data_IF_730021079558
#
_entry.id   IF_730021079558
#
_cell.length_a   1.000
_cell.length_b   1.000
_cell.length_c   1.000
_cell.angle_alpha   90.00
_cell.angle_beta   90.00
_cell.angle_gamma   90.00
#
_symmetry.space_group_name_H-M   'P 1'
#
loop_
_entity.id
_entity.type
_entity.pdbx_description
1 polymer ?
#
# COMPACT_ATOMS: atom_id res chain seq x y z
N UNK A 1 9.30 20.05 -3.69
CA UNK A 1 10.46 20.33 -3.83
C UNK A 1 11.22 19.62 -5.34
N UNK A 2 11.28 19.99 -6.23
CA UNK A 2 11.64 19.60 -7.52
C UNK A 2 13.07 18.75 -7.13
N UNK A 3 12.46 17.51 -7.58
CA UNK A 3 14.22 16.62 -7.45
C UNK A 3 14.81 16.69 -9.00
N UNK A 4 15.89 17.41 -9.14
CA UNK A 4 16.67 17.41 -10.30
C UNK A 4 16.75 16.18 -11.17
N UNK A 5 17.19 14.81 -10.75
CA UNK A 5 17.15 13.59 -11.36
C UNK A 5 15.75 13.07 -10.54
N UNK A 6 14.80 12.37 -10.97
CA UNK A 6 13.75 11.92 -10.38
C UNK A 6 14.29 10.53 -10.63
N UNK A 7 14.95 10.01 -11.32
CA UNK A 7 14.86 8.30 -11.30
C UNK A 7 15.50 7.34 -10.21
N UNK A 8 14.98 6.64 -9.84
CA UNK A 8 15.49 5.62 -8.58
C UNK A 8 16.82 5.37 -9.36
N UNK A 9 18.14 5.07 -8.03
CA UNK A 9 19.47 4.57 -8.22
C UNK A 9 19.49 3.46 -7.17
N UNK A 10 20.94 2.09 -7.53
CA UNK A 10 21.15 1.52 -6.92
C UNK A 10 21.26 1.47 -5.32
N UNK A 11 21.85 3.35 -5.22
CA UNK A 11 21.98 3.47 -4.25
C UNK A 11 20.52 3.93 -3.41
N UNK A 12 19.92 4.38 -3.73
CA UNK A 12 18.21 4.08 -3.29
C UNK A 12 17.94 3.31 -2.91
N UNK A 13 18.34 2.39 -3.46
CA UNK A 13 17.74 0.64 -3.53
C UNK A 13 18.34 0.23 -2.06
N UNK A 14 19.81 0.71 -1.47
CA UNK A 14 20.78 -0.03 -1.18
C UNK A 14 21.00 0.60 0.11
N UNK A 15 20.43 1.62 0.39
CA UNK A 15 20.08 2.71 1.57
C UNK A 15 20.10 2.06 2.80
N UNK A 16 21.15 2.16 3.76
CA UNK A 16 21.21 1.82 5.04
C UNK A 16 21.05 2.98 5.60
N UNK A 17 19.88 2.65 6.34
CA UNK A 17 19.40 4.01 7.22
C UNK A 17 20.29 4.12 8.65
N UNK A 18 20.15 2.68 8.91
CA UNK A 18 20.42 2.09 9.90
C UNK A 18 21.75 1.98 10.51
N UNK A 19 22.73 2.30 9.99
CA UNK A 19 24.12 2.42 10.67
C UNK A 19 24.77 3.50 11.72
N UNK A 20 23.71 4.57 10.69
CA UNK A 20 24.81 6.10 11.01
C UNK A 20 23.43 6.66 11.79
N UNK A 21 22.86 6.66 11.27
CA UNK A 21 21.42 8.03 11.04
C UNK A 21 20.38 7.90 12.27
N UNK A 22 19.72 6.45 12.25
CA UNK A 22 18.25 5.39 13.17
C UNK A 22 19.26 4.86 14.43
N UNK A 23 18.56 6.10 15.46
CA UNK A 23 18.57 5.24 17.02
C UNK A 23 17.32 4.38 16.88
N UNK A 24 16.10 5.49 16.52
CA UNK A 24 15.06 4.79 16.82
C UNK A 24 14.01 4.71 15.07
N UNK A 25 13.80 3.47 14.66
CA UNK A 25 13.25 3.59 13.73
C UNK A 25 13.34 1.79 12.60
N UNK A 26 12.69 2.10 11.04
CA UNK A 26 12.71 1.07 10.37
C UNK A 26 13.15 1.14 9.15
N UNK A 27 13.65 0.35 8.38
CA UNK A 27 13.64 0.40 6.78
C UNK A 27 12.87 -0.78 6.28
N UNK A 28 12.26 -0.28 5.11
CA UNK A 28 11.88 -1.36 4.49
C UNK A 28 12.04 -2.00 3.43
N UNK A 29 11.47 -2.75 2.70
CA UNK A 29 10.99 -3.22 1.08
C UNK A 29 9.55 -3.92 0.86
N UNK A 30 8.61 -3.25 0.98
CA UNK A 30 7.31 -3.46 0.73
C UNK A 30 6.57 -3.50 -0.84
N UNK A 31 6.02 -3.99 -0.87
CA UNK A 31 4.97 -4.70 -2.30
C UNK A 31 3.51 -4.65 -1.82
N UNK A 32 2.95 -4.08 -2.66
CA UNK A 32 1.20 -4.39 -2.91
C UNK A 32 0.74 -4.28 -4.24
N UNK A 33 0.45 -5.41 -4.50
CA UNK A 33 -0.29 -6.15 -5.70
C UNK A 33 -1.61 -6.20 -6.25
N UNK A 34 -1.87 -5.82 -7.12
CA UNK A 34 -3.69 -6.28 -8.10
C UNK A 34 -3.51 -6.99 -8.96
N UNK A 35 -3.78 -7.96 -9.20
CA UNK A 35 -3.47 -8.78 -10.30
C UNK A 35 -4.29 -9.95 -10.59
N UNK A 36 -4.54 -9.88 -11.75
CA UNK A 36 -5.52 -11.30 -12.57
C UNK A 36 -4.83 -12.45 -12.16
N UNK A 37 -5.24 -13.89 -11.83
CA UNK A 37 -4.74 -14.95 -12.04
C UNK A 37 -5.24 -15.46 -13.57
N UNK A 38 -4.46 -16.21 -14.36
CA UNK A 38 -4.78 -17.24 -15.01
C UNK A 38 -6.24 -17.92 -14.92
N UNK A 39 -6.58 -18.23 -13.60
CA UNK A 39 -7.83 -18.44 -13.08
C UNK A 39 -8.99 -17.45 -13.36
N UNK A 40 -8.87 -16.41 -13.56
CA UNK A 40 -9.77 -15.31 -13.89
C UNK A 40 -10.21 -14.83 -12.41
N UNK A 41 -9.43 -15.15 -11.21
CA UNK A 41 -9.55 -14.27 -9.82
C UNK A 41 -8.85 -13.00 -10.00
N UNK A 42 -9.63 -12.07 -8.77
CA UNK A 42 -8.74 -11.21 -8.53
C UNK A 42 -7.93 -11.51 -7.73
N UNK A 43 -6.28 -11.14 -7.39
CA UNK A 43 -5.68 -11.37 -6.23
C UNK A 43 -4.99 -10.16 -5.54
N UNK A 44 -5.32 -9.97 -4.61
CA UNK A 44 -3.68 -8.84 -3.98
C UNK A 44 -3.32 -9.79 -3.24
N UNK A 45 -1.66 -9.55 -3.48
CA UNK A 45 -0.40 -9.53 -2.90
C UNK A 45 0.12 -9.02 -2.34
N UNK A 46 0.78 -8.78 -1.23
CA UNK A 46 1.80 -8.25 -0.57
C UNK A 46 3.07 -8.95 0.37
N UNK A 47 3.42 -8.30 0.39
CA UNK A 47 4.98 -8.42 1.61
C UNK A 47 6.04 -7.45 1.69
N UNK A 48 6.52 -7.49 2.46
CA UNK A 48 7.45 -6.98 3.12
C UNK A 48 8.72 -7.38 3.80
N UNK A 49 10.13 -6.66 3.63
CA UNK A 49 10.96 -6.93 4.89
C UNK A 49 11.14 -5.39 5.46
N UNK A 50 11.00 -5.82 6.80
CA UNK A 50 10.85 -4.49 7.72
C UNK A 50 12.42 -4.83 8.81
N UNK A 51 13.11 -4.15 8.81
CA UNK A 51 14.31 -4.42 9.92
C UNK A 51 14.04 -2.83 10.90
N UNK A 52 13.78 -3.25 12.33
CA UNK A 52 13.20 -2.82 13.35
C UNK A 52 14.00 -2.30 14.29
N UNK A 53 15.13 -1.38 14.46
CA UNK A 53 15.93 -1.00 15.70
C UNK A 53 16.01 -1.14 16.95
N UNK A 54 14.33 -0.30 17.44
CA UNK A 54 14.23 -0.29 18.64
C UNK A 54 13.81 -1.82 19.18
N UNK A 55 13.31 -2.58 18.25
CA UNK A 55 12.90 -3.99 18.85
C UNK A 55 13.92 -4.77 18.38
N UNK A 56 15.05 -4.50 17.73
CA UNK A 56 16.45 -5.55 17.80
C UNK A 56 15.77 -6.57 16.97
N UNK A 57 15.02 -6.37 15.55
CA UNK A 57 13.95 -7.38 14.89
C UNK A 57 14.11 -7.55 13.31
N UNK A 58 14.12 -8.48 12.54
CA UNK A 58 13.91 -7.93 11.06
C UNK A 58 13.12 -9.12 10.80
N UNK A 59 12.02 -8.55 10.28
CA UNK A 59 10.88 -8.83 9.91
C UNK A 59 10.45 -9.13 8.54
N UNK A 60 9.88 -10.14 8.27
CA UNK A 60 9.43 -10.45 6.84
C UNK A 60 7.92 -10.67 6.77
N UNK A 61 6.79 -10.31 5.99
CA UNK A 61 5.18 -10.47 5.77
C UNK A 61 5.07 -11.08 4.53
N UNK A 62 4.63 -11.81 4.53
CA UNK A 62 3.93 -12.19 3.00
C UNK A 62 1.95 -12.38 3.64
N UNK A 63 1.66 -11.86 2.16
CA UNK A 63 0.28 -12.25 2.49
C UNK A 63 -0.46 -11.82 0.90
N UNK A 64 -1.67 -13.00 0.93
CA UNK A 64 -2.39 -13.16 -0.29
C UNK A 64 -3.73 -13.41 0.13
N UNK A 65 -5.08 -12.22 -0.63
CA UNK A 65 -5.79 -12.59 -0.35
C UNK A 65 -6.68 -12.89 -2.25
N UNK A 66 -8.17 -13.47 -2.29
CA UNK A 66 -8.28 -13.73 -3.54
C UNK A 66 -9.99 -13.31 -3.88
N UNK A 67 -9.92 -13.19 -4.87
CA UNK A 67 -11.82 -12.77 -5.07
C UNK A 67 -12.09 -11.65 -4.76
N UNK A 68 -13.41 -11.70 -4.97
CA UNK A 68 -14.59 -10.23 -4.28
C UNK A 68 -15.16 -10.87 -3.45
N UNK A 69 -15.80 -9.46 -3.04
CA UNK A 69 -16.53 -9.77 -1.77
C UNK A 69 -17.85 -8.86 -2.21
N UNK A 70 -18.78 -8.92 -0.88
CA UNK A 70 -20.12 -8.22 -1.08
C UNK A 70 -20.21 -7.33 0.37
N UNK A 71 -21.13 -6.38 -0.11
CA UNK A 71 -21.56 -5.80 0.82
C UNK A 71 -22.95 -5.96 1.48
N UNK A 72 -23.47 -6.07 2.94
CA UNK A 72 -25.20 -6.37 2.65
C UNK A 72 -24.80 -5.54 3.92
N UNK A 73 -26.26 -5.25 4.18
CA UNK A 73 -27.37 -4.36 5.02
C UNK A 73 -27.77 -5.23 5.84
N UNK A 74 -27.49 -4.98 7.67
CA UNK A 74 -27.80 -5.91 8.12
C UNK A 74 -29.27 -6.11 8.71
N UNK A 75 -30.22 -6.58 9.21
CA UNK A 75 -31.57 -6.59 9.45
C UNK A 75 -31.63 -6.00 10.59
N UNK A 76 -32.15 -4.64 10.88
CA UNK A 76 -32.34 -3.89 11.79
C UNK A 76 -31.27 -3.19 12.53
N UNK A 77 -30.35 -2.79 11.40
CA UNK A 77 -28.97 -2.19 11.73
C UNK A 77 -29.10 -1.10 10.96
N UNK A 78 -28.24 -0.12 11.19
CA UNK A 78 -28.27 1.65 10.50
C UNK A 78 -26.72 0.54 9.63
N UNK A 79 -26.03 -0.02 9.95
CA UNK A 79 -24.60 -0.80 9.63
C UNK A 79 -24.59 -1.57 8.23
N UNK A 80 -23.92 -1.31 7.48
CA UNK A 80 -23.39 -2.49 6.58
C UNK A 80 -22.47 -2.89 6.87
N UNK A 81 -22.05 -4.81 6.22
CA UNK A 81 -21.04 -5.37 6.68
C UNK A 81 -20.26 -5.36 5.35
N UNK A 82 -19.30 -6.03 5.39
CA UNK A 82 -18.54 -6.40 4.51
C UNK A 82 -18.37 -7.62 4.63
N UNK A 83 -19.05 -8.75 3.19
CA UNK A 83 -18.26 -10.17 3.34
C UNK A 83 -17.29 -10.30 2.52
N UNK A 84 -16.10 -10.30 2.64
CA UNK A 84 -14.92 -10.35 1.79
C UNK A 84 -14.32 -11.65 1.66
N UNK A 85 -14.02 -12.44 1.03
CA UNK A 85 -13.45 -13.44 1.18
C UNK A 85 -12.42 -13.94 1.70
N UNK A 86 -11.80 -13.06 2.38
CA UNK A 86 -10.65 -13.16 3.67
C UNK A 86 -9.33 -12.89 3.04
N UNK A 87 -8.45 -12.99 3.92
CA UNK A 87 -7.32 -13.35 3.61
C UNK A 87 -7.03 -14.57 3.79
N UNK A 88 -6.44 -15.46 2.69
CA UNK A 88 -6.30 -16.85 2.72
C UNK A 88 -5.04 -17.37 3.34
N UNK A 89 -3.90 -16.07 3.21
CA UNK A 89 -2.38 -16.07 3.93
C UNK A 89 -2.27 -15.15 4.42
N UNK A 90 -2.13 -14.71 5.72
CA UNK A 90 -1.08 -13.71 6.61
C UNK A 90 0.40 -14.51 7.10
N UNK A 91 1.28 -14.31 7.10
CA UNK A 91 2.35 -14.63 8.26
C UNK A 91 3.46 -13.70 8.05
N UNK A 92 4.01 -14.02 9.29
CA UNK A 92 5.25 -13.01 9.87
C UNK A 92 5.85 -13.64 10.31
N UNK A 93 7.24 -13.62 9.97
CA UNK A 93 8.89 -14.03 10.70
C UNK A 93 9.41 -13.06 10.88
N UNK A 94 9.44 -13.50 12.16
CA UNK A 94 10.53 -12.71 13.56
C UNK A 94 11.74 -13.47 13.46
N UNK A 95 12.78 -12.42 12.81
CA UNK A 95 14.06 -12.71 12.99
C UNK A 95 14.89 -11.78 13.72
N UNK A 96 15.92 -12.76 14.00
CA UNK A 96 16.99 -11.87 14.93
C UNK A 96 17.53 -10.89 13.90
N UNK A 97 17.67 -9.47 14.92
CA UNK A 97 18.51 -8.56 14.10
C UNK A 97 19.78 -8.88 13.30
N UNK A 98 19.53 -8.50 12.22
CA UNK A 98 21.17 -9.24 11.50
C UNK A 98 20.86 -9.67 10.47
N UNK A 99 19.92 -10.52 10.61
CA UNK A 99 19.40 -11.43 9.54
C UNK A 99 18.85 -10.74 8.21
N UNK A 100 18.58 -9.80 7.92
CA UNK A 100 18.80 -8.56 6.99
C UNK A 100 20.07 -8.57 6.10
N UNK A 101 20.42 -8.66 4.94
CA UNK A 101 20.97 -8.67 4.05
C UNK A 101 21.35 -7.81 2.76
N UNK A 102 22.04 -7.10 2.27
CA UNK A 102 22.55 -5.85 1.37
C UNK A 102 23.41 -6.39 0.91
N UNK A 103 22.99 -7.32 -0.27
CA UNK A 103 24.02 -7.47 -1.45
C UNK A 103 24.57 -6.74 -2.35
N UNK A 104 25.23 -5.67 -2.60
CA UNK A 104 25.29 -4.99 -4.07
C UNK A 104 26.39 -5.83 -4.73
N UNK A 105 25.82 -5.54 -6.28
CA UNK A 105 26.00 -6.23 -7.24
C UNK A 105 26.19 -5.16 -8.37
N UNK A 106 27.15 -4.94 -9.64
CA UNK A 106 26.94 -4.23 -10.75
C UNK A 106 25.89 -3.80 -11.05
N UNK A 107 24.80 -4.62 -11.32
CA UNK A 107 23.87 -4.05 -12.07
C UNK A 107 22.55 -3.91 -11.01
N UNK A 108 22.96 -4.49 -10.06
CA UNK A 108 21.59 -4.88 -9.10
C UNK A 108 21.61 -4.90 -7.34
N UNK A 109 20.83 -4.82 -6.63
CA UNK A 109 21.18 -4.96 -5.47
C UNK A 109 19.87 -5.84 -4.84
N UNK A 110 20.61 -6.89 -4.49
CA UNK A 110 20.41 -8.28 -3.83
C UNK A 110 19.28 -8.14 -2.10
N UNK A 111 18.60 -7.97 -1.48
CA UNK A 111 18.28 -7.64 -0.21
C UNK A 111 17.69 -8.99 -0.07
N UNK A 112 17.66 -9.57 1.01
CA UNK A 112 17.31 -10.85 1.91
C UNK A 112 17.10 -11.05 3.34
N UNK A 113 15.98 -11.85 3.77
CA UNK A 113 15.96 -11.37 5.38
C UNK A 113 14.99 -12.91 5.26
N UNK A 114 16.12 -13.40 6.15
CA UNK A 114 15.85 -15.20 6.01
C UNK A 114 15.82 -16.15 4.91
N UNK A 115 14.82 -17.04 4.49
CA UNK A 115 15.11 -18.05 3.72
C UNK A 115 13.32 -17.72 2.86
N UNK A 116 12.87 -16.56 3.84
CA UNK A 116 11.46 -16.80 2.93
C UNK A 116 11.11 -15.26 2.12
N UNK A 117 12.11 -14.21 2.14
CA UNK A 117 11.71 -13.19 1.41
C UNK A 117 13.10 -12.62 0.89
N UNK A 118 12.94 -12.58 -0.62
CA UNK A 118 14.21 -12.23 -1.53
C UNK A 118 14.03 -11.17 -2.38
N UNK A 119 14.35 -9.87 -2.61
CA UNK A 119 14.44 -9.05 -3.53
C UNK A 119 15.37 -8.75 -3.85
N UNK A 120 15.61 -8.75 -5.60
CA UNK A 120 16.73 -8.33 -6.46
C UNK A 120 16.37 -7.02 -7.19
N UNK A 121 16.85 -6.07 -6.67
CA UNK A 121 16.70 -4.76 -7.47
C UNK A 121 17.35 -3.97 -8.65
N UNK A 122 17.14 -4.06 -9.50
CA UNK A 122 17.67 -3.74 -10.89
C UNK A 122 17.76 -2.19 -11.23
N UNK A 123 19.13 -1.62 -12.11
CA UNK A 123 19.17 -0.46 -12.33
C UNK A 123 18.21 -0.37 -13.16
N UNK A 124 17.61 -0.77 -13.87
CA UNK A 124 16.75 -0.45 -15.18
C UNK A 124 15.18 -0.16 -14.55
N UNK A 125 14.90 -0.39 -13.15
CA UNK A 125 13.63 -0.14 -12.01
C UNK A 125 12.94 -1.51 -12.07
N UNK A 126 13.51 -2.75 -12.35
CA UNK A 126 12.80 -3.72 -12.45
C UNK A 126 13.09 -4.26 -10.87
N UNK A 127 12.23 -5.31 -10.08
CA UNK A 127 12.18 -5.38 -9.07
C UNK A 127 12.30 -7.18 -9.22
N UNK A 128 12.59 -7.93 -8.60
CA UNK A 128 12.64 -9.59 -8.77
C UNK A 128 11.94 -10.09 -7.46
N UNK A 129 11.01 -10.62 -7.33
CA UNK A 129 10.47 -10.83 -5.78
C UNK A 129 10.33 -12.49 -5.90
N UNK A 130 10.96 -12.95 -4.53
CA UNK A 130 10.26 -14.22 -4.41
C UNK A 130 10.49 -14.63 -2.68
N UNK A 131 9.27 -15.24 -2.76
CA UNK A 131 8.27 -15.30 -1.43
C UNK A 131 8.72 -16.96 -1.07
N UNK A 132 9.12 -17.30 0.12
CA UNK A 132 8.50 -18.56 0.25
C UNK A 132 8.69 -19.40 1.90
N UNK A 133 7.26 -19.30 2.23
CA UNK A 133 6.56 -19.80 3.63
C UNK A 133 7.43 -20.78 4.17
N UNK A 134 8.92 -21.22 3.66
CA UNK A 134 9.36 -22.55 4.32
C UNK A 134 7.92 -23.92 4.60
N UNK A 135 7.40 -23.94 4.78
CA UNK A 135 6.36 -25.01 5.08
C UNK A 135 6.06 -25.56 3.84
N UNK A 136 5.83 -24.81 2.19
CA UNK A 136 5.69 -25.43 0.99
C UNK A 136 4.24 -25.47 0.83
N UNK A 137 3.23 -24.34 1.74
CA UNK A 137 2.32 -23.56 1.40
C UNK A 137 2.15 -23.01 0.69
N UNK A 138 3.27 -22.22 1.01
CA UNK A 138 2.90 -20.49 -0.17
C UNK A 138 4.09 -20.32 -1.00
N UNK A 139 4.73 -20.32 -2.15
CA UNK A 139 5.55 -19.96 -2.83
C UNK A 139 5.18 -18.57 -3.79
N UNK A 140 6.34 -17.57 -4.17
CA UNK A 140 5.86 -16.92 -5.23
C UNK A 140 7.44 -16.20 -6.08
N UNK A 141 7.13 -15.88 -7.21
CA UNK A 141 8.18 -15.34 -8.38
C UNK A 141 7.49 -14.77 -9.00
N UNK A 142 7.78 -13.06 -8.88
CA UNK A 142 7.31 -11.94 -9.21
C UNK A 142 8.00 -11.27 -9.72
N UNK A 143 7.86 -10.40 -10.89
CA UNK A 143 8.24 -9.18 -11.42
C UNK A 143 7.50 -7.77 -10.97
N UNK A 144 8.05 -6.53 -10.65
CA UNK A 144 7.72 -5.41 -10.81
C UNK A 144 8.59 -4.17 -11.69
N UNK A 145 7.74 -4.08 -12.87
CA UNK A 145 8.53 -3.10 -13.74
C UNK A 145 7.95 -1.97 -13.49
N UNK A 146 8.55 -0.80 -12.51
CA UNK A 146 8.11 0.77 -13.01
C UNK A 146 8.13 1.56 -13.89
N UNK A 147 7.29 2.08 -13.57
CA UNK A 147 6.57 3.07 -14.89
C UNK A 147 7.15 4.73 -14.65
N UNK A 148 8.02 5.37 -15.10
CA UNK A 148 7.78 6.92 -15.21
C UNK A 148 8.97 6.84 -14.13
N UNK A 149 8.22 7.98 -12.80
CA UNK A 149 9.11 8.26 -11.97
C UNK A 149 8.28 8.03 -10.70
N UNK A 150 9.02 8.06 -9.33
CA UNK A 150 8.38 7.25 -8.40
C UNK A 150 7.62 8.76 -7.39
N UNK A 151 6.92 8.36 -6.73
CA UNK A 151 6.63 9.57 -5.20
C UNK A 151 7.88 9.40 -4.10
N UNK A 152 8.40 10.77 -4.29
CA UNK A 152 9.55 10.74 -3.68
C UNK A 152 9.05 10.71 -1.85
N UNK A 153 9.76 10.24 -0.82
CA UNK A 153 9.89 10.99 0.46
C UNK A 153 10.52 11.76 1.13
N UNK A 154 11.37 11.54 -0.03
CA UNK A 154 12.75 12.09 0.20
C UNK A 154 14.15 11.52 -0.39
N UNK A 155 14.87 12.12 -0.88
CA UNK A 155 16.40 11.59 -0.95
C UNK A 155 17.34 12.00 -1.21
N UNK A 156 17.88 13.27 -1.09
CA UNK A 156 19.17 13.54 -1.34
C UNK A 156 19.34 14.64 0.53
N UNK A 157 18.03 15.02 0.88
CA UNK A 157 17.73 15.59 2.05
C UNK A 157 16.71 14.63 2.72
N UNK A 158 16.15 14.56 3.54
CA UNK A 158 15.14 14.14 4.82
C UNK A 158 13.69 14.64 4.35
N UNK A 159 12.47 14.10 4.27
CA UNK A 159 11.50 14.78 3.97
C UNK A 159 10.57 14.67 5.20
N UNK A 160 9.61 15.08 5.64
CA UNK A 160 8.74 14.63 6.86
C UNK A 160 7.26 14.19 6.62
N UNK A 161 7.34 12.91 7.21
CA UNK A 161 6.23 12.01 6.80
C UNK A 161 4.98 12.61 8.31
N UNK A 162 5.65 12.58 9.31
CA UNK A 162 4.12 13.14 9.90
C UNK A 162 5.23 14.37 10.76
N UNK A 163 5.12 15.05 11.70
CA UNK A 163 6.07 16.06 12.90
C UNK A 163 6.87 15.81 13.31
N UNK A 164 7.17 14.43 13.19
CA UNK A 164 8.40 13.89 14.26
C UNK A 164 9.00 12.72 13.23
N UNK A 165 8.49 12.16 12.30
CA UNK A 165 9.21 11.29 11.57
C UNK A 165 9.30 11.98 10.27
N UNK A 166 11.01 11.07 10.14
CA UNK A 166 11.73 11.94 9.10
C UNK A 166 12.14 10.86 8.35
N UNK A 167 12.01 10.86 7.21
CA UNK A 167 11.91 9.46 6.14
C UNK A 167 12.88 10.31 5.09
N UNK A 168 13.67 8.79 4.26
CA UNK A 168 13.77 8.49 2.76
C UNK A 168 13.13 7.26 2.03
N UNK A 169 13.47 7.71 0.86
CA UNK A 169 12.28 6.76 0.31
C UNK A 169 11.47 6.83 -0.81
N UNK A 170 10.70 6.36 -1.55
CA UNK A 170 9.90 6.39 -2.75
C UNK A 170 8.76 5.13 -2.54
N UNK A 171 7.63 5.63 -2.97
CA UNK A 171 6.63 4.75 -3.64
C UNK A 171 6.13 4.74 -5.23
N UNK A 172 6.30 3.42 -5.81
CA UNK A 172 7.03 3.43 -7.48
C UNK A 172 5.65 2.45 -8.16
N UNK A 173 5.07 2.82 -8.57
CA UNK A 173 3.11 1.98 -9.10
C UNK A 173 4.40 1.41 -10.32
N UNK A 174 3.90 0.81 -11.24
CA UNK A 174 4.04 -0.36 -12.37
C UNK A 174 3.54 -1.73 -12.52
N UNK A 175 3.89 -2.06 -13.79
CA UNK A 175 3.29 -3.83 -14.35
C UNK A 175 3.81 -4.70 -13.06
N UNK A 176 3.24 -5.73 -13.16
CA UNK A 176 3.54 -6.85 -12.35
C UNK A 176 2.93 -8.33 -13.40
N UNK A 177 3.42 -9.37 -13.13
CA UNK A 177 3.59 -10.57 -13.62
C UNK A 177 4.28 -11.49 -12.62
N UNK A 178 4.17 -12.81 -12.70
CA UNK A 178 4.91 -13.86 -12.40
C UNK A 178 4.09 -15.38 -12.02
N UNK A 179 3.93 -15.78 -11.17
CA UNK A 179 3.30 -17.16 -10.43
C UNK A 179 3.71 -16.58 -9.30
N UNK A 180 2.60 -17.39 -8.28
CA UNK A 180 2.48 -18.00 -6.80
C UNK A 180 1.84 -19.27 -6.51
N UNK A 181 2.69 -19.99 -5.95
CA UNK A 181 1.79 -21.77 -5.76
C UNK A 181 1.31 -21.27 -4.26
N UNK A 182 -0.05 -21.75 -4.36
CA UNK A 182 -0.60 -21.56 -2.82
C UNK A 182 -1.53 -23.12 -2.58
N UNK A 183 -0.97 -23.87 -1.32
CA UNK A 183 -1.18 -24.97 -1.17
C UNK A 183 -1.25 -26.09 -2.42
N UNK A 184 -0.33 -26.23 -3.13
CA UNK A 184 0.08 -26.77 -4.42
C UNK A 184 -0.64 -26.49 -5.99
N UNK A 185 -1.44 -25.37 -6.00
CA UNK A 185 -2.11 -24.96 -7.07
C UNK A 185 -1.21 -23.40 -7.53
N UNK A 186 -0.77 -24.02 -8.52
CA UNK A 186 0.03 -22.98 -8.90
C UNK A 186 -0.59 -22.17 -9.76
N UNK A 187 -0.48 -20.57 -9.78
CA UNK A 187 -1.47 -19.44 -10.53
C UNK A 187 -0.55 -18.61 -11.31
N UNK A 188 -0.56 -18.14 -12.49
CA UNK A 188 -0.22 -17.16 -13.09
C UNK A 188 -0.93 -16.17 -13.02
N UNK A 189 -0.03 -14.86 -12.60
CA UNK A 189 -0.63 -13.74 -12.66
C UNK A 189 -0.15 -12.63 -13.36
N UNK A 190 -1.02 -11.41 -13.31
CA UNK A 190 -0.57 -10.15 -14.39
C UNK A 190 -1.41 -9.27 -13.87
N UNK A 191 -0.78 -8.02 -13.62
CA UNK A 191 -1.69 -6.71 -13.08
C UNK A 191 -0.87 -5.92 -12.89
N UNK A 192 -1.04 -4.91 -11.97
CA UNK A 192 -0.34 -3.52 -12.04
C UNK A 192 0.14 -3.78 -10.09
N UNK A 193 1.00 -2.74 -9.76
CA UNK A 193 1.41 -3.07 -7.90
C UNK A 193 2.26 -1.58 -7.94
N UNK A 194 2.73 -1.45 -6.45
CA UNK A 194 3.53 -0.28 -5.96
C UNK A 194 4.40 -1.33 -5.12
N UNK A 195 5.66 -0.60 -5.27
CA UNK A 195 6.62 -1.13 -4.23
C UNK A 195 7.27 0.11 -3.50
N UNK A 196 7.71 0.15 -2.30
CA UNK A 196 8.25 1.36 -1.39
C UNK A 196 9.75 0.19 -1.12
N UNK A 197 10.52 1.51 -0.67
CA UNK A 197 11.44 1.55 -0.07
C UNK A 197 11.36 2.60 0.62
N UNK A 198 11.70 2.13 1.59
CA UNK A 198 11.06 3.35 3.17
C UNK A 198 12.49 3.08 3.82
N UNK A 199 13.12 4.38 4.63
CA UNK A 199 13.96 4.43 5.52
C UNK A 199 13.19 5.16 6.80
N UNK A 200 12.87 5.02 7.98
CA UNK A 200 12.36 6.06 8.52
C UNK A 200 13.75 6.96 10.16
N UNK A 201 13.94 7.68 9.98
CA UNK A 201 14.73 8.16 10.85
C UNK A 201 13.71 8.87 12.37
N UNK A 202 14.02 7.92 13.36
CA UNK A 202 13.76 8.77 14.95
C UNK A 202 12.29 8.94 14.82
N UNK A 203 11.78 7.78 14.17
CA UNK A 203 10.42 7.44 14.30
C UNK A 203 10.16 6.07 15.32
N UNK A 204 8.70 6.24 16.30
CA UNK A 204 8.28 4.69 16.73
C UNK A 204 6.97 4.64 15.81
N UNK A 205 6.90 3.24 16.12
CA UNK A 205 5.31 3.14 14.97
C UNK A 205 3.69 3.68 15.82
N UNK A 206 4.25 4.44 17.13
CA UNK A 206 3.42 5.06 17.31
C UNK A 206 3.14 6.69 16.77
N UNK A 207 4.03 6.78 16.24
CA UNK A 207 4.20 8.44 15.36
C UNK A 207 3.42 8.45 13.65
N UNK A 208 3.64 7.24 13.10
CA UNK A 208 2.58 6.68 12.12
C UNK A 208 0.80 6.54 12.78
N UNK A 209 0.62 7.17 13.89
CA UNK A 209 -0.78 7.26 14.42
C UNK A 209 -1.46 8.36 13.96
N UNK A 210 -2.24 8.11 13.27
CA UNK A 210 -3.50 8.83 12.68
C UNK A 210 -4.11 8.12 11.21
N UNK A 211 -4.88 9.19 10.67
CA UNK A 211 -5.29 8.05 9.13
C UNK A 211 -4.68 8.36 8.15
N UNK A 212 -4.21 7.37 7.42
CA UNK A 212 -3.54 6.53 6.45
C UNK A 212 -4.10 6.79 5.19
N UNK A 213 -4.09 7.61 3.83
CA UNK A 213 -4.58 6.81 2.89
C UNK A 213 -3.25 6.66 2.02
N UNK A 214 -2.65 5.52 1.59
CA UNK A 214 -1.57 4.75 1.03
C UNK A 214 -1.20 4.18 0.17
N UNK A 215 -1.04 4.79 -1.17
CA UNK A 215 -1.26 3.75 -2.17
C UNK A 215 -0.86 3.91 -3.73
N UNK A 216 -1.70 3.04 -4.51
CA UNK A 216 -1.44 3.62 -6.03
C UNK A 216 -2.84 3.22 -7.03
N UNK A 217 -2.67 3.79 -7.79
CA UNK A 217 -4.01 3.70 -9.38
C UNK A 217 -3.22 4.07 -10.33
N UNK A 218 -3.54 2.66 -11.49
CA UNK A 218 -3.21 2.57 -12.31
C UNK A 218 -4.05 2.18 -13.79
N UNK A 219 -3.71 3.17 -14.77
CA UNK A 219 -4.56 2.45 -15.98
C UNK A 219 -3.38 2.40 -16.84
N UNK A 220 -4.14 2.12 -18.19
CA UNK A 220 -3.15 1.80 -19.19
C UNK A 220 -2.33 3.33 -19.40
N UNK A 221 -3.17 3.73 -19.39
CA UNK A 221 -2.31 5.83 -20.04
C UNK A 221 -1.59 6.28 -18.77
N UNK A 222 -2.19 6.34 -17.77
CA UNK A 222 -1.54 6.69 -16.27
C UNK A 222 -1.43 6.00 -14.73
N UNK A 223 -0.07 5.79 -14.86
CA UNK A 223 0.22 5.26 -13.58
C UNK A 223 0.29 6.58 -12.41
N UNK A 224 -0.07 6.52 -11.19
CA UNK A 224 -0.42 7.17 -9.90
C UNK A 224 0.14 6.71 -8.80
N UNK A 225 0.72 7.14 -7.80
CA UNK A 225 1.13 6.68 -6.12
C UNK A 225 0.80 7.86 -5.67
N UNK A 226 0.27 7.58 -4.57
CA UNK A 226 0.07 8.65 -3.61
C UNK A 226 -0.11 8.28 -1.95
N UNK A 227 -0.31 9.66 -1.48
CA UNK A 227 0.09 9.22 -0.24
C UNK A 227 -0.92 10.78 0.77
N UNK A 228 -1.85 9.87 1.90
CA UNK A 228 -2.65 11.09 2.12
C UNK A 228 -2.22 10.68 4.14
N UNK A 229 -1.43 11.35 4.66
CA UNK A 229 -1.44 11.67 6.30
C UNK A 229 -2.20 12.61 6.54
N UNK A 230 -2.99 12.50 7.49
CA UNK A 230 -3.99 13.75 8.01
C UNK A 230 -3.14 14.55 8.98
N UNK A 231 -2.22 14.55 9.40
CA UNK A 231 -1.46 14.79 10.33
C UNK A 231 -0.01 15.42 9.72
N UNK A 232 0.47 14.57 8.73
CA UNK A 232 1.85 14.64 8.33
C UNK A 232 1.94 15.27 6.34
N UNK A 233 2.26 14.27 5.48
CA UNK A 233 2.48 14.54 4.27
C UNK A 233 1.43 14.24 3.34
N UNK A 234 0.96 15.09 2.43
CA UNK A 234 -0.30 14.80 1.44
C UNK A 234 0.78 14.83 0.36
N UNK A 235 0.62 13.75 -0.40
CA UNK A 235 1.36 14.15 -1.91
C UNK A 235 1.38 13.05 -2.99
N UNK A 236 1.54 13.36 -4.02
CA UNK A 236 1.21 11.79 -5.02
C UNK A 236 2.64 12.21 -6.03
N UNK A 237 2.53 11.69 -6.83
CA UNK A 237 2.87 11.22 -8.28
C UNK A 237 2.28 10.93 -9.02
N UNK A 238 2.03 11.49 -10.37
CA UNK A 238 1.06 10.77 -11.81
C UNK A 238 2.42 10.86 -12.57
N UNK A 239 2.25 9.61 -13.45
CA UNK A 239 2.74 9.55 -14.81
C UNK A 239 1.72 9.36 -15.63
N UNK A 240 1.98 10.45 -16.81
CA UNK A 240 1.24 10.26 -18.18
C UNK A 240 2.23 9.32 -18.95
N UNK A 241 1.91 8.16 -19.51
CA UNK A 241 2.32 7.06 -20.24
C UNK A 241 2.83 7.44 -21.22
N UNK A 242 1.51 7.70 -22.23
CA UNK A 242 1.23 8.23 -23.51
C UNK A 242 2.02 9.72 -23.95
N UNK A 243 2.17 10.56 -22.92
CA UNK A 243 2.25 11.92 -23.02
C UNK A 243 3.82 11.95 -22.62
N UNK A 244 4.79 10.83 -21.98
CA UNK A 244 5.64 11.08 -21.00
C UNK A 244 6.20 11.92 -20.34
N UNK A 245 4.75 12.37 -19.75
CA UNK A 245 4.99 13.28 -18.71
C UNK A 245 4.93 13.35 -17.42
N UNK A 246 5.29 13.82 -16.30
CA UNK A 246 5.67 13.42 -14.86
C UNK A 246 4.73 14.54 -13.96
N UNK A 247 4.33 14.40 -13.20
CA UNK A 247 3.30 15.23 -12.41
C UNK A 247 3.65 15.48 -11.12
N UNK A 248 4.64 16.12 -10.35
CA UNK A 248 5.11 15.39 -9.02
C UNK A 248 4.26 16.54 -8.09
N UNK A 249 3.81 17.89 -8.84
CA UNK A 249 2.91 19.03 -7.82
C UNK A 249 1.19 18.77 -8.21
N UNK A 250 0.91 19.22 -7.25
CA UNK A 250 -0.52 19.94 -7.64
C UNK A 250 -1.46 19.77 -6.48
N UNK A 251 -2.50 19.55 -6.43
CA UNK A 251 -3.43 19.58 -5.34
C UNK A 251 -4.30 18.25 -5.34
N UNK A 252 -4.27 17.53 -4.12
CA UNK A 252 -4.64 16.00 -3.82
C UNK A 252 -5.90 16.23 -3.19
N UNK A 253 -6.91 15.45 -3.34
CA UNK A 253 -8.37 15.07 -2.56
C UNK A 253 -8.69 13.91 -2.47
N UNK A 254 -8.85 13.54 -1.84
CA UNK A 254 -9.23 11.94 -0.65
C UNK A 254 -10.84 11.49 -0.14
N UNK A 255 -11.96 11.76 -0.98
CA UNK A 255 -13.16 11.56 -0.43
C UNK A 255 -13.35 10.12 -0.47
N UNK A 256 -14.16 9.82 0.62
CA UNK A 256 -14.82 8.75 1.06
C UNK A 256 -15.93 8.13 0.72
N UNK A 257 -16.52 7.14 0.74
CA UNK A 257 -18.16 6.80 0.50
C UNK A 257 -18.67 5.52 0.92
N UNK A 258 -19.68 5.39 1.42
CA UNK A 258 -19.98 4.23 1.50
C UNK A 258 -19.19 3.36 2.53
N UNK A 259 -19.64 3.80 4.06
CA UNK A 259 -18.67 2.85 5.07
C UNK A 259 -19.51 1.86 5.28
N UNK A 260 -18.52 0.77 5.54
CA UNK A 260 -19.10 -1.03 6.19
C UNK A 260 -17.98 -0.94 6.98
N UNK A 261 -18.73 -1.90 7.98
CA UNK A 261 -18.05 -2.71 9.06
C UNK A 261 -17.36 -4.28 8.52
N UNK A 262 -15.79 -4.23 8.97
CA UNK A 262 -15.15 -5.18 8.52
C UNK A 262 -14.79 -5.74 9.60
N UNK A 263 -15.01 -7.17 10.11
CA UNK A 263 -14.81 -7.76 11.16
C UNK A 263 -13.14 -7.86 11.57
N UNK A 264 -12.79 -8.31 10.10
CA UNK A 264 -11.65 -8.74 10.65
C UNK A 264 -10.62 -7.83 11.40
N UNK A 265 -11.23 -6.52 10.81
CA UNK A 265 -10.10 -5.22 11.38
C UNK A 265 -10.55 -4.77 12.66
N UNK A 266 -12.10 -5.58 13.03
CA UNK A 266 -12.92 -4.77 14.12
C UNK A 266 -13.08 -3.17 14.17
N UNK A 267 -13.26 -2.66 12.76
CA UNK A 267 -13.25 -1.20 11.97
C UNK A 267 -13.91 -0.99 11.04
N UNK A 268 -13.98 0.26 10.37
CA UNK A 268 -15.01 0.47 9.51
C UNK A 268 -14.17 0.67 8.13
N UNK A 269 -14.35 0.57 7.07
CA UNK A 269 -13.54 0.93 5.97
C UNK A 269 -14.58 1.58 4.72
N UNK A 270 -14.61 2.52 3.81
CA UNK A 270 -14.82 2.89 2.66
C UNK A 270 -15.27 1.90 1.66
N UNK A 271 -16.23 1.97 0.84
CA UNK A 271 -16.35 1.14 -0.47
C UNK A 271 -15.94 1.65 -1.32
N UNK A 272 -16.07 3.12 -1.75
CA UNK A 272 -15.89 4.07 -2.23
C UNK A 272 -14.47 5.09 -1.98
N UNK A 273 -13.68 5.17 -3.40
CA UNK A 273 -12.83 5.98 -3.40
C UNK A 273 -13.20 7.12 -4.45
N UNK A 274 -13.05 8.63 -4.13
CA UNK A 274 -13.02 9.48 -4.82
C UNK A 274 -12.40 10.27 -5.05
N UNK A 275 -11.04 10.32 -6.06
CA UNK A 275 -10.00 11.15 -5.97
C UNK A 275 -9.83 11.84 -7.15
N UNK A 276 -9.41 13.47 -6.58
CA UNK A 276 -9.07 14.37 -7.53
C UNK A 276 -7.98 14.93 -7.28
N UNK A 277 -6.98 15.47 -8.87
CA UNK A 277 -5.90 15.74 -8.25
C UNK A 277 -5.72 16.56 -9.78
N UNK A 278 -5.52 17.88 -9.27
CA UNK A 278 -5.06 18.90 -9.79
C UNK A 278 -3.49 19.44 -10.40
N UNK A 279 -3.48 18.97 -11.63
CA UNK A 279 -1.74 19.44 -12.21
C UNK A 279 -1.80 20.78 -13.06
N UNK A 280 -0.69 20.77 -13.09
CA UNK A 280 -0.48 21.95 -14.31
C UNK A 280 -1.48 21.82 -15.59
N UNK A 281 -1.69 20.75 -16.03
CA UNK A 281 -1.85 20.98 -17.09
C UNK A 281 -3.65 20.31 -17.30
N UNK A 282 -4.16 19.75 -16.06
CA UNK A 282 -5.85 19.77 -16.10
C UNK A 282 -6.25 18.61 -14.68
N UNK A 283 -6.77 18.01 -14.91
CA UNK A 283 -7.49 17.63 -13.58
C UNK A 283 -7.70 15.89 -13.74
N UNK A 284 -6.85 15.34 -13.08
CA UNK A 284 -7.51 13.96 -13.19
C UNK A 284 -8.33 13.34 -11.75
N UNK A 285 -9.13 12.79 -12.58
CA UNK A 285 -10.01 12.05 -11.34
C UNK A 285 -10.82 10.46 -11.52
N UNK A 286 -10.44 9.63 -10.33
CA UNK A 286 -10.62 8.54 -10.16
C UNK A 286 -12.05 8.35 -9.49
N UNK A 287 -12.87 7.23 -9.35
CA UNK A 287 -13.84 6.56 -8.55
C UNK A 287 -12.94 4.99 -8.70
N UNK A 288 -12.77 4.45 -7.40
CA UNK A 288 -12.26 3.05 -7.60
C UNK A 288 -13.02 2.30 -6.14
N UNK A 289 -14.13 1.35 -6.43
CA UNK A 289 -14.58 0.74 -5.69
C UNK A 289 -13.92 -0.99 -5.01
N UNK A 290 -13.56 -0.82 -3.30
CA UNK A 290 -13.12 -1.81 -3.10
C UNK A 290 -14.00 -3.43 -3.28
N UNK A 291 -13.11 -3.57 -4.10
CA UNK A 291 -13.38 -5.51 -4.56
C UNK A 291 -12.76 -6.07 -2.76
N UNK A 292 -11.94 -5.96 -2.07
CA UNK A 292 -11.65 -7.06 -1.37
C UNK A 292 -10.92 -5.97 -0.60
N UNK A 293 -10.23 -6.63 1.17
CA UNK A 293 -9.62 -6.16 1.82
C UNK A 293 -8.83 -6.95 2.33
N UNK A 294 -7.74 -6.64 3.01
CA UNK A 294 -6.63 -7.44 3.54
C UNK A 294 -6.34 -6.89 5.00
N UNK A 295 -6.66 -7.20 6.08
CA UNK A 295 -6.20 -6.77 7.37
C UNK A 295 -4.64 -7.55 7.58
N UNK A 296 -4.09 -6.49 8.48
CA UNK A 296 -2.39 -6.25 8.22
C UNK A 296 -2.31 -6.99 9.70
N UNK A 297 -3.13 -8.32 10.42
CA UNK A 297 -3.43 -8.09 12.07
C UNK A 297 -2.91 -8.73 12.54
N UNK A 298 -1.56 -8.77 12.38
CA UNK A 298 -0.59 -9.67 13.19
C UNK A 298 0.28 -8.89 13.63
N UNK A 299 1.20 -7.42 12.87
CA UNK A 299 2.51 -7.53 12.89
C UNK A 299 2.74 -6.04 14.03
N UNK A 300 1.23 -5.11 14.10
CA UNK A 300 0.95 -4.16 15.23
C UNK A 300 -0.60 -4.48 15.89
N UNK A 301 -0.03 -5.60 16.92
CA UNK A 301 -1.25 -5.44 17.96
C UNK A 301 -1.00 -4.71 18.58
N UNK A 302 -1.19 -2.97 18.14
CA UNK A 302 -1.99 -2.10 19.02
C UNK A 302 -3.32 -2.11 18.68
N UNK A 303 -4.28 -2.40 19.22
CA UNK A 303 -5.39 -2.48 19.41
C UNK A 303 -6.56 -1.61 19.00
N UNK A 304 -5.54 -0.10 18.99
CA UNK A 304 -5.83 0.99 18.73
C UNK A 304 -5.81 1.00 17.20
N UNK A 305 -4.90 0.49 16.77
CA UNK A 305 -4.61 1.11 14.93
C UNK A 305 -4.66 0.00 13.66
N UNK A 306 -5.64 -0.38 13.46
CA UNK A 306 -6.51 -1.30 12.36
C UNK A 306 -5.50 -0.78 11.20
N UNK A 307 -4.89 -1.68 10.32
CA UNK A 307 -4.21 -1.69 8.78
C UNK A 307 -4.84 -2.45 8.33
N UNK A 308 -5.39 -2.09 7.32
CA UNK A 308 -5.70 -3.08 6.24
C UNK A 308 -5.47 -2.64 4.75
N UNK A 309 -4.86 -3.29 3.76
CA UNK A 309 -5.03 -3.11 2.20
C UNK A 309 -6.37 -3.80 1.72
N UNK A 310 -6.66 -2.22 1.29
CA UNK A 310 -7.86 -2.11 -0.08
C UNK A 310 -7.68 -2.32 -1.18
N UNK A 311 -8.19 -3.60 -1.80
CA UNK A 311 -8.06 -4.07 -3.47
C UNK A 311 -9.21 -3.59 -4.15
N UNK A 312 -8.95 -3.00 -5.40
CA UNK A 312 -9.58 -2.15 -6.26
C UNK A 312 -10.24 -3.07 -7.42
N UNK A 313 -11.62 -3.24 -7.48
CA UNK A 313 -11.99 -3.47 -9.15
C UNK A 313 -12.59 -2.22 -9.58
N UNK A 314 -13.21 -2.51 -10.22
CA UNK A 314 -13.92 -1.07 -11.34
C UNK A 314 -13.65 0.22 -11.22
N UNK A 315 -12.08 -0.04 -11.06
CA UNK A 315 -11.74 1.59 -10.99
C UNK A 315 -11.93 2.54 -12.53
N UNK A 316 -12.68 3.52 -12.51
CA UNK A 316 -12.82 4.43 -13.35
C UNK A 316 -12.46 5.54 -13.24
N UNK A 317 -11.58 6.15 -14.39
CA UNK A 317 -10.70 7.33 -14.37
C UNK A 317 -10.83 7.99 -15.74
N UNK A 318 -10.76 9.73 -15.67
CA UNK A 318 -10.59 10.81 -16.35
C UNK A 318 -9.64 11.66 -16.81
N UNK A 319 -9.25 12.30 -17.56
CA UNK A 319 -8.42 13.41 -17.06
C UNK A 319 -8.99 14.26 -18.11
N UNK A 320 -8.78 15.34 -17.51
CA UNK A 320 -9.72 16.65 -18.32
C UNK A 320 -8.57 17.68 -18.34
N UNK A 321 -8.65 17.94 -19.43
CA UNK A 321 -7.22 18.73 -19.86
C UNK A 321 -7.77 20.46 -19.89
N UNK A 322 -7.17 21.29 -19.57
CA UNK A 322 -7.36 22.50 -19.13
C UNK A 322 -7.80 23.45 -20.50
N UNK A 323 -8.29 22.95 -21.63
CA UNK A 323 -9.00 23.17 -22.69
C UNK A 323 -10.43 22.52 -22.47
N UNK A 324 -10.96 21.94 -21.65
CA UNK A 324 -11.98 21.05 -21.69
C UNK A 324 -12.29 19.48 -22.50
N UNK A 325 -10.99 19.33 -22.97
CA UNK A 325 -10.80 17.98 -23.74
C UNK A 325 -10.80 16.79 -22.47
N UNK A 326 -11.76 15.67 -22.74
CA UNK A 326 -11.74 14.33 -21.40
C UNK A 326 -11.30 13.49 -22.58
N UNK A 327 -10.00 12.95 -21.56
CA UNK A 327 -9.55 11.60 -21.91
C UNK A 327 -10.01 10.95 -20.61
N UNK A 328 -11.07 9.19 -21.58
CA UNK A 328 -11.11 8.53 -20.32
C UNK A 328 -9.87 7.02 -20.44
N UNK A 329 -9.77 6.92 -19.06
CA UNK A 329 -8.85 5.86 -18.51
C UNK A 329 -9.43 4.66 -19.06
N UNK A 330 -8.51 4.09 -19.08
CA UNK A 330 -8.79 2.51 -19.11
C UNK A 330 -7.91 1.58 -18.67
N UNK A 331 -8.51 -0.10 -18.54
CA UNK A 331 -7.42 -0.91 -17.25
C UNK A 331 -7.41 -0.49 -15.78
N UNK A 332 -8.51 -0.07 -15.58
CA UNK A 332 -7.86 0.90 -14.39
C UNK A 332 -7.77 -0.27 -13.14
N UNK A 333 -6.74 -0.26 -12.11
CA UNK A 333 -6.25 -1.60 -11.04
C UNK A 333 -5.66 -0.25 -10.25
N UNK A 334 -5.81 -0.60 -8.87
CA UNK A 334 -5.13 -0.20 -7.59
C UNK A 334 -5.21 -1.17 -6.05
N UNK A 335 -4.44 -0.12 -5.33
CA UNK A 335 -4.86 -0.88 -3.80
C UNK A 335 -4.69 0.31 -3.17
N UNK A 336 -5.10 0.10 -1.74
CA UNK A 336 -5.25 1.67 -1.27
C UNK A 336 -4.93 1.05 0.64
N UNK A 337 -4.03 1.57 1.29
CA UNK A 337 -3.53 1.03 2.54
C UNK A 337 -4.22 1.87 3.20
N UNK A 338 -5.14 1.58 3.80
CA UNK A 338 -5.98 2.08 5.21
C UNK A 338 -5.43 2.13 6.71
N UNK A 339 -5.15 3.35 7.21
CA UNK A 339 -4.71 3.11 8.78
C UNK A 339 -5.92 3.78 9.41
N UNK A 340 -6.59 3.05 10.72
CA UNK A 340 -7.49 4.01 11.09
C UNK A 340 -6.82 4.04 12.52
N UNK A 341 -6.84 5.91 13.04
CA UNK A 341 -6.63 5.18 15.06
C UNK A 341 -8.24 5.88 15.88
N UNK A 342 -8.23 4.78 16.53
CA UNK A 342 -9.05 5.00 17.10
C UNK A 342 -9.89 6.53 18.01
N UNK A 343 -8.51 7.05 17.86
CA UNK A 343 -8.27 8.46 18.66
C UNK A 343 -8.38 9.56 17.72
N UNK A 344 -8.85 9.11 16.52
CA UNK A 344 -9.19 10.61 15.53
C UNK A 344 -10.23 10.50 15.49
N UNK A 345 -11.40 10.77 16.27
CA UNK A 345 -13.13 10.57 16.08
C UNK A 345 -13.88 11.30 14.48
N UNK A 346 -13.03 12.76 14.45
CA UNK A 346 -13.49 13.25 13.93
C UNK A 346 -13.48 12.74 11.81
N UNK A 347 -12.83 11.71 11.65
CA UNK A 347 -12.64 11.03 10.36
C UNK A 347 -13.99 10.67 10.39
N UNK A 348 -14.22 9.64 10.57
CA UNK A 348 -15.78 8.75 10.33
C UNK A 348 -16.36 9.61 10.71
N UNK A 349 -17.92 9.12 9.76
CA UNK A 349 -19.33 9.71 9.92
C UNK A 349 -19.84 9.74 11.51
N UNK A 350 -20.58 10.76 11.90
CA UNK A 350 -21.00 10.68 12.85
C UNK A 350 -21.81 9.85 13.71
N UNK A 351 -22.41 9.21 12.51
CA UNK A 351 -23.31 7.95 12.84
C UNK A 351 -22.50 6.91 13.53
N UNK A 352 -21.29 6.94 13.21
CA UNK A 352 -20.15 5.73 13.44
C UNK A 352 -19.86 6.10 15.38
N UNK A 353 -20.37 6.76 15.33
CA UNK A 353 -19.97 7.26 17.50
C UNK A 353 -20.83 6.88 17.89
N UNK A 354 -20.54 6.73 19.55
CA UNK A 354 -21.37 6.95 20.66
C UNK A 354 -21.67 8.47 20.91
N UNK A 355 -22.21 8.30 21.87
CA UNK A 355 -22.65 9.64 22.09
C UNK A 355 -21.67 10.39 23.06
N UNK A 356 -20.43 9.84 23.55
CA UNK A 356 -18.90 9.73 24.51
C UNK A 356 -17.78 9.89 22.99
N UNK A 357 -18.31 9.80 21.62
CA UNK A 357 -17.76 10.25 20.61
C UNK A 357 -16.57 9.21 20.44
N UNK A 358 -17.15 8.02 20.96
CA UNK A 358 -16.38 6.90 20.80
C UNK A 358 -16.89 5.83 19.22
N UNK A 359 -15.53 5.21 19.14
CA UNK A 359 -16.49 4.56 17.76
C UNK A 359 -17.22 3.37 18.55
N UNK A 360 -18.66 3.02 17.91
CA UNK A 360 -19.62 2.03 18.24
C UNK A 360 -19.19 0.34 18.23
N UNK A 361 -18.49 0.38 18.88
CA UNK A 361 -18.26 -1.40 18.99
C UNK A 361 -19.58 -2.37 18.71
N UNK A 362 -19.58 -2.83 17.32
CA UNK A 362 -20.22 -3.05 16.42
C UNK A 362 -20.65 -4.62 17.46
N UNK A 363 -19.52 -5.36 17.35
CA UNK A 363 -19.45 -6.51 17.90
C UNK A 363 -20.77 -7.15 18.46
N UNK A 364 -20.89 -6.65 19.62
CA UNK A 364 -21.90 -7.19 20.27
C UNK A 364 -23.78 -6.79 19.83
N UNK A 365 -23.45 -6.05 19.09
CA UNK A 365 -24.51 -5.70 18.40
C UNK A 365 -24.93 -6.63 17.20
N UNK A 366 -24.37 -7.66 16.28
CA UNK A 366 -24.01 -8.75 15.25
C UNK A 366 -23.96 -9.51 16.28
N UNK A 367 -23.80 -10.21 17.58
CA UNK A 367 -23.93 -11.51 18.07
C UNK A 367 -25.34 -11.89 18.35
N UNK A 368 -26.14 -10.95 18.00
CA UNK A 368 -27.71 -11.47 19.01
C UNK A 368 -28.52 -10.97 17.56
N UNK A 369 -28.06 -10.75 16.37
CA UNK A 369 -29.09 -11.21 14.85
C UNK A 369 -28.93 -12.62 14.45
#
# INVERSE_FOLDING_TARGET
MKIENPKVTLADEARNGVEEEVRSGFLDWLMEFNVEGDDGELYGLGGSILSMNLEKLDLTNMCLCKGKGSVRQLKNSIYKVAEYPGTLMNRFYRNPQGTLKIGKKEHSVLVTCGLEYQVECFDNGEWHIQLDSGDGEYKADLWHRAHGYPLWYGREKPSYLTQHSITYGYNWSGDVDGEFTYKGKTVKVKGTGQRERYVAVDSSAAELGGWEDWGFITFNEIHSSMYDMRLGMKDFAIYDIENDKYYPEGKMTIEHEDWVFLRELDGFIPTYYNIKIEVEDGLYEVRAHVANARPWGATFKVPENPVATLVFDNVEGKFIAKDGNIRKLTGGRGTMSIRQWHAYPNILPKELYDDNEKVVNTESKFDTL
#
